data_IF_594030059944
#
_entry.id   IF_594030059944
#
_cell.length_a   1.000
_cell.length_b   1.000
_cell.length_c   1.000
_cell.angle_alpha   90.00
_cell.angle_beta   90.00
_cell.angle_gamma   90.00
#
_symmetry.space_group_name_H-M   'P 1'
#
loop_
_entity.id
_entity.type
_entity.pdbx_description
1 polymer ?
#
# COMPACT_ATOMS: atom_id res chain seq x y z
N UNK A 1 -8.97 7.54 7.69
CA UNK A 1 -9.57 5.75 8.04
C UNK A 1 -10.59 5.77 9.19
N UNK A 2 -11.33 5.24 9.41
CA UNK A 2 -12.36 5.06 10.51
C UNK A 2 -11.48 4.08 11.35
N UNK A 3 -12.55 4.13 12.89
CA UNK A 3 -11.84 3.39 13.71
C UNK A 3 -12.11 1.67 13.39
N UNK A 4 -13.10 1.55 12.88
CA UNK A 4 -13.65 0.56 12.33
C UNK A 4 -12.48 -0.27 10.75
N UNK A 5 -12.33 0.57 10.38
CA UNK A 5 -11.02 0.55 8.88
C UNK A 5 -9.82 0.17 9.95
N UNK A 6 -9.29 1.30 11.10
CA UNK A 6 -7.98 0.78 11.85
C UNK A 6 -8.12 -0.31 12.44
N UNK A 7 -9.08 -1.27 12.83
CA UNK A 7 -9.43 -1.90 13.43
C UNK A 7 -8.96 -3.51 12.83
N UNK A 8 -9.36 -3.39 11.41
CA UNK A 8 -9.60 -3.92 10.19
C UNK A 8 -7.72 -4.37 9.95
N UNK A 9 -7.10 -3.56 10.32
CA UNK A 9 -5.56 -3.57 10.09
C UNK A 9 -4.18 -3.55 11.14
N UNK A 10 -4.21 -3.38 12.17
CA UNK A 10 -3.65 -3.41 13.40
C UNK A 10 -3.13 -4.79 13.40
N UNK A 11 -2.04 -4.78 13.50
CA UNK A 11 -1.27 -6.00 13.60
C UNK A 11 -1.38 -7.27 12.49
N UNK A 12 -1.74 -6.67 11.23
CA UNK A 12 -1.55 -7.92 10.06
C UNK A 12 -0.63 -7.27 9.37
N UNK A 13 -0.39 -8.22 8.37
CA UNK A 13 0.57 -8.32 6.80
C UNK A 13 -0.42 -8.12 6.17
N UNK A 14 -0.58 -7.14 5.38
CA UNK A 14 -1.45 -6.45 4.27
C UNK A 14 -1.20 -6.04 2.88
N UNK A 15 -1.51 -6.51 1.71
CA UNK A 15 -0.98 -7.02 0.11
C UNK A 15 -2.16 -5.83 0.16
N UNK A 16 -1.39 -4.59 -0.64
CA UNK A 16 -2.40 -3.66 -1.21
C UNK A 16 -2.60 -4.04 -2.42
N UNK A 17 -3.12 -4.59 -2.89
CA UNK A 17 -3.81 -4.59 -4.84
C UNK A 17 -4.04 -3.27 -5.84
N UNK A 18 -3.25 -3.03 -6.72
CA UNK A 18 -3.92 -2.01 -7.97
C UNK A 18 -3.89 -2.58 -9.44
N UNK A 19 -4.04 -2.34 -10.11
CA UNK A 19 -4.14 -2.23 -11.70
C UNK A 19 -2.62 -2.01 -11.99
N UNK A 20 -2.16 -0.95 -11.90
CA UNK A 20 -0.99 -0.34 -12.90
C UNK A 20 0.01 0.60 -11.93
N UNK A 21 1.21 -0.08 -11.29
CA UNK A 21 1.87 0.85 -10.61
C UNK A 21 2.85 1.66 -11.77
N UNK A 22 2.85 3.49 -11.30
CA UNK A 22 3.27 4.12 -12.64
C UNK A 22 4.40 5.14 -11.54
N UNK A 23 4.28 6.01 -10.60
CA UNK A 23 5.01 6.61 -10.11
C UNK A 23 5.31 6.21 -8.75
N UNK A 24 4.63 5.78 -8.48
CA UNK A 24 3.95 5.12 -7.24
C UNK A 24 3.47 6.15 -5.72
N UNK A 25 2.96 7.24 -6.47
CA UNK A 25 2.52 7.99 -5.28
C UNK A 25 1.12 7.66 -4.84
N UNK A 26 0.53 6.66 -5.53
CA UNK A 26 -1.04 6.16 -5.18
C UNK A 26 0.13 4.95 -4.06
N UNK A 27 0.83 4.36 -3.88
CA UNK A 27 0.84 3.12 -3.50
C UNK A 27 1.48 3.76 -2.07
N UNK A 28 2.56 5.08 -2.09
CA UNK A 28 3.54 5.56 -1.00
C UNK A 28 2.63 6.17 -0.59
N UNK A 29 1.12 6.77 -0.82
CA UNK A 29 0.12 7.63 0.38
C UNK A 29 -0.39 6.34 0.89
N UNK A 30 -0.90 5.32 0.05
CA UNK A 30 -2.05 4.29 0.71
C UNK A 30 -0.87 3.37 2.02
N UNK A 31 0.31 2.92 1.69
CA UNK A 31 1.18 2.54 2.85
C UNK A 31 1.54 3.09 3.73
N UNK A 32 2.04 4.39 3.48
CA UNK A 32 1.44 5.42 4.57
C UNK A 32 0.28 5.30 5.50
N UNK A 33 -0.88 5.48 4.89
CA UNK A 33 -1.88 5.42 5.97
C UNK A 33 -1.95 3.74 6.57
N UNK A 34 -1.59 3.00 5.92
CA UNK A 34 -2.18 1.46 6.46
C UNK A 34 -0.89 1.42 7.88
N UNK A 35 0.59 1.78 7.49
CA UNK A 35 1.14 1.40 8.02
C UNK A 35 1.10 2.63 9.79
N UNK A 36 0.54 3.47 9.25
CA UNK A 36 0.37 4.00 10.35
C UNK A 36 -1.09 4.28 11.07
N UNK A 37 -2.16 3.48 10.62
CA UNK A 37 -2.88 2.65 10.71
C UNK A 37 -2.97 1.06 12.36
N UNK A 38 -0.93 0.92 11.88
CA UNK A 38 -0.84 -0.20 12.48
C UNK A 38 -0.41 -1.39 11.94
N UNK A 39 -0.45 -1.38 10.60
CA UNK A 39 -0.11 -2.86 9.83
C UNK A 39 1.33 -2.58 9.83
N UNK A 40 1.47 -4.19 10.12
CA UNK A 40 2.82 -5.11 10.37
C UNK A 40 3.91 -4.78 9.20
N UNK A 41 3.04 -4.95 7.95
CA UNK A 41 3.84 -5.10 6.46
C UNK A 41 2.59 -4.88 5.67
N UNK A 42 2.96 -4.07 4.52
CA UNK A 42 2.53 -3.57 3.54
C UNK A 42 3.51 -4.31 1.85
N UNK A 43 2.64 -5.32 1.58
CA UNK A 43 3.08 -5.85 -0.05
C UNK A 43 1.92 -5.46 -1.20
N UNK A 44 2.65 -4.70 -2.04
CA UNK A 44 2.22 -4.28 -3.30
C UNK A 44 2.04 -5.57 -4.13
N UNK A 45 0.78 -5.67 -4.85
CA UNK A 45 0.69 -5.83 -6.13
C UNK A 45 -0.13 -5.64 -7.02
N UNK A 46 0.41 -5.38 -8.25
CA UNK A 46 -0.06 -5.04 -9.53
C UNK A 46 0.35 -5.77 -10.44
N UNK A 47 -0.64 -5.69 -11.33
CA UNK A 47 -0.83 -6.31 -12.74
C UNK A 47 -0.19 -5.62 -13.89
N UNK A 48 0.53 -4.46 -14.03
CA UNK A 48 0.86 -3.72 -14.77
C UNK A 48 1.81 -2.56 -14.16
N UNK A 49 2.83 -2.37 -15.02
CA UNK A 49 4.28 -1.41 -14.47
C UNK A 49 4.41 -0.18 -15.44
N UNK A 50 3.99 0.86 -15.26
CA UNK A 50 3.81 1.44 -16.85
C UNK A 50 5.01 2.89 -16.06
N UNK A 51 5.87 3.01 -17.08
CA UNK A 51 7.83 3.76 -16.32
C UNK A 51 8.59 2.55 -15.95
N UNK A 52 9.63 2.20 -16.47
CA UNK A 52 10.87 1.24 -15.99
C UNK A 52 12.04 2.43 -15.56
N UNK A 53 11.52 3.59 -14.63
CA UNK A 53 12.54 4.22 -14.17
C UNK A 53 13.08 3.66 -13.00
N UNK A 54 14.55 3.65 -12.64
CA UNK A 54 15.09 2.75 -11.52
C UNK A 54 14.33 3.08 -10.05
N UNK A 55 13.71 1.58 -9.12
CA UNK A 55 13.47 1.78 -7.97
C UNK A 55 14.61 2.53 -7.22
N UNK A 56 14.25 3.47 -6.82
CA UNK A 56 15.50 4.44 -5.32
C UNK A 56 15.18 3.27 -4.48
#
# INVERSE_FOLDING_TARGET
MTDEGKALVVGRQVVLIDDVFTTGSTVDACTKVLLKAGAMQVDVLTFAIAELGPMK
#
